data_IF_983321898507
#
_entry.id   IF_983321898507
#
_cell.length_a   1.000
_cell.length_b   1.000
_cell.length_c   1.000
_cell.angle_alpha   90.00
_cell.angle_beta   90.00
_cell.angle_gamma   90.00
#
_symmetry.space_group_name_H-M   'P 1'
#
loop_
_entity.id
_entity.type
_entity.pdbx_description
1 polymer ?
#
# COMPACT_ATOMS: atom_id res chain seq x y z
N UNK A 1 -11.01 -17.01 -2.08
CA UNK A 1 -9.54 -17.59 -2.51
C UNK A 1 -8.97 -16.84 -2.98
N UNK A 2 -7.89 -15.61 -3.12
CA UNK A 2 -7.88 -14.98 -4.40
C UNK A 2 -6.43 -15.71 -4.44
N UNK A 3 -6.32 -15.85 -5.78
CA UNK A 3 -4.73 -16.38 -6.79
C UNK A 3 -3.82 -15.34 -6.59
N UNK A 4 -3.10 -15.81 -5.55
CA UNK A 4 -1.43 -15.17 -5.78
C UNK A 4 -0.75 -15.73 -6.80
N UNK A 5 -0.37 -15.20 -7.63
CA UNK A 5 0.85 -15.61 -8.93
C UNK A 5 2.01 -15.10 -8.04
N UNK A 6 2.90 -16.01 -8.03
CA UNK A 6 4.58 -16.11 -7.65
C UNK A 6 5.07 -16.92 -8.10
N UNK A 7 6.15 -16.45 -8.87
CA UNK A 7 7.08 -16.73 -9.90
C UNK A 7 8.50 -17.16 -8.90
N UNK A 8 8.96 -18.01 -9.11
CA UNK A 8 10.42 -18.78 -8.55
C UNK A 8 11.23 -19.27 -9.32
N UNK A 9 12.61 -18.76 -9.62
CA UNK A 9 13.43 -19.62 -10.02
C UNK A 9 14.64 -19.25 -9.63
N UNK A 10 15.61 -20.40 -9.51
CA UNK A 10 16.65 -20.67 -9.01
C UNK A 10 17.76 -21.23 -9.74
N UNK A 11 17.20 -20.57 -10.96
CA UNK A 11 18.05 -21.41 -12.50
C UNK A 11 18.58 -22.39 -12.62
N UNK A 12 18.59 -23.62 -11.53
CA UNK A 12 19.30 -25.09 -11.50
C UNK A 12 18.11 -25.37 -13.06
N UNK A 13 17.33 -25.74 -13.27
CA UNK A 13 16.90 -25.69 -14.56
C UNK A 13 16.94 -25.08 -15.81
N UNK A 14 17.99 -23.88 -15.64
CA UNK A 14 18.31 -23.24 -16.85
C UNK A 14 17.23 -21.89 -16.93
N UNK A 15 17.22 -21.44 -17.79
CA UNK A 15 16.25 -20.41 -18.28
C UNK A 15 15.05 -20.45 -19.44
N UNK A 16 14.70 -21.43 -19.02
CA UNK A 16 13.67 -22.04 -19.84
C UNK A 16 12.60 -21.10 -19.72
N UNK A 17 12.27 -20.88 -18.71
CA UNK A 17 11.13 -19.87 -18.97
C UNK A 17 10.93 -18.34 -18.55
N UNK A 18 12.00 -18.09 -19.41
CA UNK A 18 12.67 -16.25 -19.63
C UNK A 18 12.38 -16.58 -20.96
N UNK A 19 12.28 -15.32 -21.66
CA UNK A 19 12.48 -14.91 -22.51
C UNK A 19 13.39 -14.10 -23.13
N UNK A 20 13.99 -14.10 -24.08
CA UNK A 20 15.15 -13.17 -23.84
C UNK A 20 14.76 -11.22 -24.74
N UNK A 21 15.09 -10.46 -24.28
CA UNK A 21 15.02 -9.77 -25.30
C UNK A 21 15.91 -8.63 -25.88
N UNK A 22 16.76 -8.93 -25.05
CA UNK A 22 18.31 -8.59 -26.09
C UNK A 22 19.52 -9.56 -24.99
N UNK A 23 20.33 -10.13 -26.35
CA UNK A 23 21.74 -10.84 -25.83
C UNK A 23 20.93 -12.38 -25.38
N UNK A 24 21.97 -12.93 -25.19
CA UNK A 24 21.10 -14.31 -24.62
C UNK A 24 21.26 -14.01 -22.86
N UNK A 25 20.23 -15.00 -22.21
CA UNK A 25 20.40 -15.15 -20.60
C UNK A 25 20.74 -16.63 -21.04
N UNK A 26 21.83 -17.09 -20.31
CA UNK A 26 22.49 -18.47 -20.05
C UNK A 26 22.57 -18.48 -18.16
N UNK A 27 22.76 -19.91 -17.83
CA UNK A 27 23.36 -20.01 -16.77
C UNK A 27 24.42 -20.81 -16.95
N UNK A 28 25.34 -19.76 -15.68
CA UNK A 28 26.64 -20.78 -15.50
C UNK A 28 26.46 -21.87 -15.13
N UNK A 29 27.29 -23.57 -15.65
CA UNK A 29 27.47 -24.46 -15.29
C UNK A 29 28.04 -24.83 -13.95
N UNK A 30 27.70 -24.62 -12.61
CA UNK A 30 28.48 -25.04 -11.70
C UNK A 30 27.57 -25.16 -10.40
N UNK A 31 27.79 -25.16 -8.97
CA UNK A 31 27.26 -25.40 -7.82
C UNK A 31 26.40 -24.49 -7.38
N UNK A 32 26.24 -23.23 -7.87
CA UNK A 32 25.70 -22.60 -8.04
C UNK A 32 25.17 -21.61 -9.44
N UNK A 33 24.33 -21.86 -10.11
CA UNK A 33 23.70 -21.83 -10.98
C UNK A 33 23.40 -20.49 -11.22
N UNK A 34 23.54 -19.31 -11.90
CA UNK A 34 23.53 -18.21 -11.90
C UNK A 34 23.25 -17.55 -13.28
N UNK A 35 22.50 -16.92 -13.41
CA UNK A 35 21.55 -16.02 -14.81
C UNK A 35 22.73 -15.20 -15.26
N UNK A 36 23.56 -15.43 -16.50
CA UNK A 36 24.83 -14.51 -17.10
C UNK A 36 24.28 -14.29 -18.61
N UNK A 37 25.15 -13.49 -19.25
CA UNK A 37 25.07 -12.71 -20.35
C UNK A 37 25.64 -13.93 -21.02
N UNK A 38 25.61 -14.15 -22.57
CA UNK A 38 25.91 -14.89 -23.39
C UNK A 38 27.26 -13.92 -23.97
N UNK A 39 28.65 -14.86 -23.60
CA UNK A 39 29.58 -14.10 -24.17
C UNK A 39 30.25 -14.03 -25.78
N UNK A 40 29.65 -14.92 -26.25
CA UNK A 40 30.11 -15.36 -27.74
C UNK A 40 29.22 -14.49 -29.20
N UNK A 41 28.94 -13.04 -28.49
CA UNK A 41 28.69 -11.89 -29.30
C UNK A 41 29.32 -10.82 -28.72
N UNK A 42 30.86 -10.90 -29.10
CA UNK A 42 31.38 -10.13 -28.81
C UNK A 42 31.51 -8.68 -30.24
N UNK A 43 30.74 -7.71 -30.34
CA UNK A 43 30.85 -6.87 -31.21
C UNK A 43 31.45 -5.72 -30.56
N UNK A 44 32.90 -5.17 -30.70
CA UNK A 44 33.85 -4.28 -30.12
C UNK A 44 33.21 -2.80 -30.33
N UNK A 45 32.17 -3.01 -31.54
CA UNK A 45 31.91 -1.48 -31.85
C UNK A 45 30.09 -1.38 -31.36
N UNK A 46 29.88 -2.26 -30.22
CA UNK A 46 28.61 -2.30 -29.62
C UNK A 46 28.65 -1.89 -28.23
N UNK A 47 28.18 -0.38 -27.68
CA UNK A 47 28.68 0.17 -26.56
C UNK A 47 27.89 -0.60 -25.50
N UNK A 48 27.34 -1.43 -26.24
CA UNK A 48 26.31 -2.18 -24.70
C UNK A 48 26.98 -3.89 -24.58
N UNK A 49 27.30 -4.23 -23.92
CA UNK A 49 27.21 -5.55 -23.78
C UNK A 49 26.89 -6.00 -22.73
N UNK A 50 25.63 -7.14 -23.18
CA UNK A 50 24.99 -7.20 -22.13
C UNK A 50 23.74 -8.15 -22.25
N UNK A 51 23.00 -9.09 -21.58
CA UNK A 51 21.48 -9.53 -21.94
C UNK A 51 20.57 -9.18 -21.11
N UNK A 52 19.26 -9.50 -21.32
CA UNK A 52 18.07 -8.62 -20.70
C UNK A 52 17.19 -10.06 -21.10
N UNK A 53 15.76 -9.80 -20.12
CA UNK A 53 15.00 -11.11 -20.48
C UNK A 53 13.67 -10.72 -19.08
N UNK A 54 12.91 -11.79 -19.56
CA UNK A 54 11.38 -11.11 -18.75
C UNK A 54 11.07 -12.95 -18.56
N UNK A 55 10.40 -13.14 -17.38
CA UNK A 55 9.94 -14.31 -17.07
C UNK A 55 8.32 -14.48 -17.41
N UNK A 56 7.93 -15.18 -18.35
CA UNK A 56 7.37 -15.41 -19.30
C UNK A 56 5.79 -15.52 -18.59
N UNK A 57 5.78 -15.85 -17.24
CA UNK A 57 4.25 -15.25 -15.87
C UNK A 57 4.65 -14.20 -16.22
N UNK A 58 3.05 -13.33 -16.52
CA UNK A 58 3.16 -12.40 -15.72
C UNK A 58 1.88 -11.78 -15.08
N UNK A 59 2.32 -10.97 -13.79
CA UNK A 59 1.88 -11.25 -12.61
C UNK A 59 0.33 -10.52 -12.75
N UNK A 60 -0.44 -10.97 -11.77
CA UNK A 60 -1.91 -10.21 -11.54
C UNK A 60 -2.14 -8.87 -11.42
N UNK A 61 -1.60 -8.44 -10.64
CA UNK A 61 -1.52 -6.86 -10.22
C UNK A 61 -0.48 -6.15 -10.56
N UNK A 62 -0.65 -4.52 -10.38
CA UNK A 62 0.05 -3.96 -10.63
C UNK A 62 1.29 -4.13 -9.25
N UNK A 63 0.85 -4.44 -8.37
CA UNK A 63 1.32 -4.24 -6.93
C UNK A 63 2.44 -5.49 -6.77
N UNK A 64 3.01 -5.64 -7.34
CA UNK A 64 4.56 -6.07 -7.90
C UNK A 64 5.44 -6.18 -6.60
N UNK A 65 6.10 -7.03 -5.95
CA UNK A 65 7.54 -7.05 -5.08
C UNK A 65 8.46 -8.26 -5.81
N UNK A 66 9.98 -7.75 -6.24
CA UNK A 66 11.28 -8.61 -6.60
C UNK A 66 11.68 -8.61 -5.65
N UNK A 67 12.53 -10.18 -5.58
CA UNK A 67 13.33 -10.51 -4.38
C UNK A 67 14.61 -11.38 -5.46
N UNK A 68 15.69 -10.97 -5.60
CA UNK A 68 16.82 -11.59 -5.75
C UNK A 68 17.46 -11.73 -4.61
N UNK A 69 18.49 -12.94 -4.90
CA UNK A 69 19.59 -12.77 -3.58
C UNK A 69 21.29 -12.49 -4.75
N UNK A 70 22.28 -12.76 -3.53
CA UNK A 70 23.46 -12.44 -4.24
C UNK A 70 24.04 -13.68 -3.97
N UNK A 71 24.43 -14.43 -5.51
CA UNK A 71 25.22 -15.42 -5.56
C UNK A 71 26.68 -15.89 -4.43
N UNK A 72 26.79 -16.98 -4.22
CA UNK A 72 27.83 -17.21 -3.69
C UNK A 72 28.88 -17.15 -4.85
N UNK A 73 29.89 -16.07 -4.37
CA UNK A 73 31.13 -16.17 -5.01
C UNK A 73 31.29 -15.99 -6.54
N UNK A 74 30.84 -14.39 -6.91
CA UNK A 74 31.13 -13.43 -7.82
C UNK A 74 31.15 -12.13 -7.86
N UNK A 75 31.36 -11.01 -6.72
CA UNK A 75 31.40 -9.96 -7.25
C UNK A 75 32.05 -9.46 -7.63
N UNK A 76 32.30 -9.64 -8.97
CA UNK A 76 33.65 -8.23 -9.99
C UNK A 76 32.83 -7.65 -10.88
N UNK A 77 33.05 -6.02 -10.57
CA UNK A 77 32.78 -5.30 -11.34
C UNK A 77 31.93 -4.89 -11.98
N UNK A 78 30.47 -4.63 -11.90
CA UNK A 78 29.20 -4.67 -12.76
C UNK A 78 28.22 -3.80 -12.40
N UNK A 79 27.31 -3.85 -13.18
CA UNK A 79 26.02 -3.67 -12.92
C UNK A 79 24.97 -4.27 -13.72
N UNK A 80 24.12 -5.15 -12.56
CA UNK A 80 22.86 -5.75 -12.53
C UNK A 80 21.60 -5.26 -12.21
N UNK A 81 20.39 -5.47 -12.68
CA UNK A 81 19.18 -5.18 -13.02
C UNK A 81 18.03 -6.10 -12.48
N UNK A 82 17.35 -6.21 -11.73
CA UNK A 82 15.95 -6.21 -11.56
C UNK A 82 14.99 -5.38 -11.80
N UNK A 83 13.20 -5.64 -12.60
CA UNK A 83 12.76 -4.94 -12.58
C UNK A 83 11.68 -5.77 -12.72
N UNK A 84 10.25 -4.44 -12.62
CA UNK A 84 8.64 -5.13 -12.58
C UNK A 84 8.10 -3.72 -13.29
N UNK A 85 6.65 -4.33 -13.69
CA UNK A 85 5.63 -3.40 -13.97
C UNK A 85 6.21 -2.81 -15.48
N UNK A 86 7.39 -3.97 -16.42
CA UNK A 86 7.56 -3.29 -17.68
C UNK A 86 6.91 -4.26 -18.21
N UNK A 87 6.72 -3.74 -19.98
CA UNK A 87 6.06 -4.76 -20.87
C UNK A 87 6.87 -5.46 -21.78
N UNK A 88 6.60 -6.31 -22.53
CA UNK A 88 7.24 -6.91 -23.48
C UNK A 88 9.23 -6.61 -23.81
N UNK A 89 8.96 -5.70 -24.07
CA UNK A 89 9.52 -4.91 -25.14
C UNK A 89 10.66 -4.29 -24.23
N UNK A 90 10.43 -4.31 -22.74
CA UNK A 90 11.29 -3.18 -21.51
C UNK A 90 11.39 -2.08 -21.93
N UNK A 91 10.31 -1.13 -22.90
CA UNK A 91 10.23 -0.11 -23.07
C UNK A 91 9.56 0.85 -22.22
N UNK A 92 9.08 0.36 -20.79
CA UNK A 92 8.92 1.17 -19.68
C UNK A 92 9.07 0.31 -18.34
N UNK A 93 9.96 0.61 -17.22
CA UNK A 93 9.95 -0.19 -16.15
C UNK A 93 10.77 0.24 -14.85
N UNK A 94 9.96 0.50 -13.87
CA UNK A 94 10.95 0.48 -12.91
C UNK A 94 11.84 -1.00 -12.35
N UNK A 95 12.34 -0.66 -11.59
CA UNK A 95 13.53 -1.61 -10.91
C UNK A 95 14.21 -1.38 -9.56
N UNK A 96 15.53 -2.14 -9.61
CA UNK A 96 16.27 -1.94 -8.63
C UNK A 96 17.84 -1.80 -9.55
N UNK A 97 18.85 -1.37 -9.42
CA UNK A 97 20.36 -1.51 -10.09
C UNK A 97 20.77 -1.55 -8.74
N UNK A 98 21.74 -3.06 -9.04
CA UNK A 98 22.63 -3.60 -8.16
C UNK A 98 23.99 -2.93 -8.87
N UNK A 99 24.60 -2.28 -8.67
CA UNK A 99 26.21 -1.80 -9.16
C UNK A 99 27.18 -2.23 -7.78
N UNK A 100 28.32 -2.65 -8.13
CA UNK A 100 29.50 -2.58 -7.43
C UNK A 100 30.55 -2.23 -8.15
N UNK A 101 31.55 -1.04 -7.55
CA UNK A 101 32.74 -1.08 -8.50
C UNK A 101 34.06 -0.92 -7.66
N UNK A 102 35.19 -1.59 -7.91
CA UNK A 102 36.09 -1.56 -6.68
C UNK A 102 36.02 -2.11 -5.14
N UNK A 103 34.83 -2.76 -5.42
CA UNK A 103 34.81 -3.83 -3.82
C UNK A 103 33.29 -2.49 -3.19
N UNK A 104 33.01 -1.46 -3.62
CA UNK A 104 31.84 -0.65 -3.58
C UNK A 104 30.49 -1.37 -3.88
N UNK A 105 29.38 -1.42 -3.11
CA UNK A 105 28.20 -1.86 -3.89
C UNK A 105 27.68 -0.66 -3.34
N UNK A 106 26.58 -0.34 -4.56
CA UNK A 106 25.38 0.39 -4.14
C UNK A 106 24.17 -0.34 -4.94
N UNK A 107 22.83 0.52 -4.32
CA UNK A 107 21.70 -0.15 -4.55
C UNK A 107 21.17 1.33 -5.34
N UNK A 108 20.14 0.91 -6.48
CA UNK A 108 19.66 2.70 -7.13
C UNK A 108 18.42 2.12 -7.12
N UNK A 109 17.13 2.41 -7.22
CA UNK A 109 15.79 2.73 -7.68
C UNK A 109 16.46 2.89 -9.08
N UNK A 110 15.30 2.22 -10.03
CA UNK A 110 15.56 3.03 -11.57
C UNK A 110 14.39 3.44 -12.52
N UNK A 111 14.55 3.72 -13.50
CA UNK A 111 13.08 4.03 -14.14
C UNK A 111 14.01 3.90 -15.60
N UNK A 112 13.38 2.69 -16.18
CA UNK A 112 13.69 2.33 -17.18
C UNK A 112 13.03 2.85 -18.64
N UNK A 113 13.74 3.30 -19.71
CA UNK A 113 12.97 3.67 -21.16
C UNK A 113 13.48 2.95 -22.30
N UNK A 114 14.43 1.85 -22.15
CA UNK A 114 14.92 0.95 -22.68
C UNK A 114 15.36 -0.15 -22.16
N UNK A 115 15.72 -1.23 -22.73
CA UNK A 115 16.62 -2.59 -21.98
C UNK A 115 18.43 -1.80 -21.66
N UNK A 116 18.41 -0.65 -22.30
CA UNK A 116 19.93 0.22 -22.61
C UNK A 116 19.79 1.65 -21.86
N UNK A 117 18.99 1.73 -21.66
CA UNK A 117 18.93 3.22 -20.78
C UNK A 117 17.45 3.13 -19.57
N UNK A 118 18.34 3.71 -18.67
CA UNK A 118 17.39 4.15 -17.37
C UNK A 118 18.34 5.84 -16.74
N UNK A 119 17.18 5.53 -15.43
CA UNK A 119 17.72 6.72 -15.02
C UNK A 119 17.75 6.41 -13.02
N UNK A 120 18.39 6.65 -12.43
CA UNK A 120 18.65 6.37 -11.62
C UNK A 120 18.33 7.45 -10.54
N UNK A 121 17.71 6.58 -9.21
CA UNK A 121 16.91 7.53 -8.10
C UNK A 121 17.55 6.58 -6.77
N UNK A 122 17.74 7.68 -5.97
CA UNK A 122 17.89 7.52 -4.11
C UNK A 122 18.70 6.31 -4.16
N UNK A 123 19.76 6.26 -4.62
CA UNK A 123 21.38 5.58 -4.35
C UNK A 123 21.58 5.73 -3.31
N UNK A 124 21.58 4.16 -2.74
CA UNK A 124 22.39 4.07 -1.09
C UNK A 124 23.39 3.69 -1.16
N UNK A 125 24.80 3.77 -0.32
CA UNK A 125 25.76 3.05 -0.47
C UNK A 125 25.28 1.70 0.50
N UNK A 126 25.44 0.26 -0.12
CA UNK A 126 25.50 -1.21 0.97
C UNK A 126 25.91 -1.97 0.55
N UNK A 127 26.69 -2.49 1.52
CA UNK A 127 28.00 -3.08 1.25
C UNK A 127 27.15 -4.84 1.52
N UNK A 128 27.40 -5.40 -0.17
CA UNK A 128 26.99 -6.59 -0.05
C UNK A 128 27.07 -7.72 0.35
N UNK A 129 27.12 -8.85 0.65
CA UNK A 129 27.76 -10.32 0.96
C UNK A 129 26.96 -11.24 0.38
N UNK A 130 27.51 -12.23 -0.48
CA UNK A 130 27.02 -13.18 -0.92
C UNK A 130 25.80 -14.06 0.15
N UNK A 131 24.16 -14.14 -0.30
CA UNK A 131 22.97 -14.50 0.63
C UNK A 131 22.31 -13.47 0.56
N UNK A 132 22.94 -12.29 0.52
CA UNK A 132 22.01 -10.99 0.82
C UNK A 132 21.01 -11.30 -0.32
N UNK A 133 19.49 -10.70 0.44
CA UNK A 133 18.79 -10.31 -0.22
C UNK A 133 18.47 -8.97 -0.61
N UNK A 134 17.93 -8.59 -1.77
CA UNK A 134 17.41 -7.50 -1.92
C UNK A 134 16.18 -7.59 -3.06
N UNK A 135 15.17 -6.76 -2.75
CA UNK A 135 13.88 -6.70 -2.95
C UNK A 135 13.46 -4.79 -3.73
N UNK A 136 12.67 -5.36 -4.71
CA UNK A 136 12.32 -4.11 -5.23
C UNK A 136 10.53 -3.94 -5.32
N UNK A 137 9.95 -2.85 -4.90
CA UNK A 137 7.93 -3.08 -5.01
C UNK A 137 7.59 -2.05 -5.48
N UNK A 138 7.17 -1.96 -6.41
CA UNK A 138 5.96 -1.31 -6.67
C UNK A 138 4.76 -1.43 -5.97
N UNK A 139 4.74 -0.02 -5.21
CA UNK A 139 3.60 -0.40 -3.95
C UNK A 139 2.59 0.69 -5.03
N UNK A 140 1.61 0.24 -5.66
CA UNK A 140 0.06 0.91 -6.55
C UNK A 140 -0.07 1.91 -5.93
N UNK A 141 -0.84 1.01 -4.57
CA UNK A 141 -1.67 1.82 -3.63
C UNK A 141 -1.20 3.10 -3.44
N UNK A 142 -0.12 3.38 -2.75
CA UNK A 142 0.37 3.92 -2.18
C UNK A 142 1.51 5.43 -3.19
N UNK A 143 1.20 4.53 -4.92
CA UNK A 143 2.33 4.98 -5.55
C UNK A 143 3.67 5.34 -5.54
N UNK A 144 4.77 4.34 -4.54
CA UNK A 144 5.79 4.36 -4.44
C UNK A 144 6.62 3.00 -4.92
N UNK A 145 7.97 3.40 -5.52
CA UNK A 145 8.55 2.64 -5.76
C UNK A 145 9.52 2.12 -4.17
N UNK A 146 9.71 1.26 -3.73
CA UNK A 146 10.67 1.19 -2.54
C UNK A 146 11.48 -0.01 -3.12
N UNK A 147 13.06 0.02 -2.28
CA UNK A 147 14.11 -0.31 -2.30
C UNK A 147 13.73 -1.25 -0.72
N UNK A 148 14.55 -2.70 -0.59
CA UNK A 148 14.76 -3.14 0.59
C UNK A 148 16.28 -4.20 0.59
N UNK A 149 16.82 -4.39 1.23
CA UNK A 149 17.94 -4.73 1.78
C UNK A 149 17.45 -5.63 2.85
N UNK A 150 18.06 -7.27 2.81
CA UNK A 150 17.23 -7.90 3.87
C UNK A 150 16.11 -7.43 4.91
N UNK A 151 15.07 -7.23 4.02
CA UNK A 151 13.63 -7.27 4.54
C UNK A 151 13.62 -6.00 4.81
N UNK A 152 14.67 -5.03 5.14
CA UNK A 152 14.38 -3.58 5.62
C UNK A 152 14.45 -2.72 4.75
N UNK A 153 13.85 -1.34 4.74
CA UNK A 153 13.54 -0.88 3.35
C UNK A 153 14.47 0.56 3.52
N UNK A 154 15.58 0.43 2.37
CA UNK A 154 16.50 1.95 2.42
C UNK A 154 16.20 2.88 1.53
N UNK A 155 15.11 2.61 0.65
CA UNK A 155 15.11 3.78 0.14
C UNK A 155 13.39 3.72 -0.12
N UNK A 156 12.98 4.65 -0.53
CA UNK A 156 11.46 5.17 -1.39
C UNK A 156 11.49 6.15 -2.64
N UNK A 157 11.20 6.00 -3.53
CA UNK A 157 10.57 7.05 -4.38
C UNK A 157 9.04 7.25 -4.41
N UNK A 158 7.82 8.25 -4.46
CA UNK A 158 6.74 8.48 -5.22
C UNK A 158 6.92 8.51 -6.10
N UNK A 159 6.23 7.90 -6.97
CA UNK A 159 6.05 7.82 -8.57
C UNK A 159 4.15 8.16 -8.85
N UNK A 160 4.25 9.01 -9.49
CA UNK A 160 2.60 9.19 -10.34
C UNK A 160 2.14 7.68 -10.63
N UNK A 161 1.09 7.29 -10.46
CA UNK A 161 0.17 6.54 -11.14
C UNK A 161 0.30 6.15 -12.59
N UNK A 162 0.48 7.77 -13.37
CA UNK A 162 0.61 7.81 -14.89
C UNK A 162 1.98 7.61 -15.24
N UNK A 163 3.42 7.75 -14.11
CA UNK A 163 4.60 7.69 -14.63
C UNK A 163 5.41 6.84 -15.61
N UNK A 164 4.13 5.36 -15.17
CA UNK A 164 4.91 4.52 -16.42
C UNK A 164 3.30 3.65 -16.98
N UNK A 165 3.09 3.34 -18.37
CA UNK A 165 1.70 2.83 -18.51
C UNK A 165 2.07 1.37 -17.53
N UNK A 166 0.77 0.89 -17.10
CA UNK A 166 0.77 -0.32 -16.51
C UNK A 166 -0.99 -0.70 -16.90
N UNK A 167 -0.74 -2.25 -16.33
CA UNK A 167 -2.29 -3.17 -16.32
C UNK A 167 -1.41 -4.53 -17.47
N UNK A 168 -2.37 -5.18 -17.52
CA UNK A 168 -2.28 -6.34 -18.81
C UNK A 168 -1.16 -6.36 -19.80
N UNK A 169 -0.61 -7.32 -20.10
CA UNK A 169 0.48 -6.71 -20.84
C UNK A 169 1.88 -6.16 -20.56
N UNK A 170 1.88 -5.53 -19.28
CA UNK A 170 2.77 -4.11 -18.60
C UNK A 170 3.20 -5.11 -17.06
N UNK A 171 2.77 -6.18 -16.58
CA UNK A 171 3.10 -6.47 -15.75
C UNK A 171 3.86 -7.90 -15.71
N UNK A 172 5.42 -7.47 -16.31
CA UNK A 172 6.60 -8.52 -16.72
C UNK A 172 7.14 -8.44 -15.42
N UNK A 173 8.10 -8.85 -15.05
CA UNK A 173 8.88 -8.91 -14.17
C UNK A 173 10.41 -9.72 -15.15
N UNK A 174 11.28 -9.02 -14.33
CA UNK A 174 12.80 -9.31 -15.26
C UNK A 174 14.11 -8.87 -14.81
N UNK A 175 15.25 -8.99 -15.59
CA UNK A 175 16.47 -9.05 -15.40
C UNK A 175 17.34 -8.53 -16.64
N UNK A 176 18.20 -7.67 -15.71
CA UNK A 176 19.21 -7.56 -16.75
C UNK A 176 20.65 -7.48 -16.18
N UNK A 177 21.75 -8.13 -17.01
CA UNK A 177 22.66 -8.13 -16.76
C UNK A 177 23.86 -7.44 -17.89
N UNK A 178 24.53 -6.54 -17.30
CA UNK A 178 25.22 -5.69 -18.49
C UNK A 178 26.73 -5.99 -17.62
N UNK A 179 27.55 -6.72 -18.82
CA UNK A 179 28.49 -6.75 -18.91
C UNK A 179 29.32 -5.22 -18.98
N UNK A 180 30.22 -4.69 -18.05
CA UNK A 180 31.33 -3.33 -18.46
C UNK A 180 32.26 -3.92 -18.62
N UNK A 181 32.69 -3.25 -20.72
CA UNK A 181 33.28 -4.27 -21.34
C UNK A 181 34.67 -3.83 -20.72
N UNK A 182 35.24 -2.93 -19.98
CA UNK A 182 36.47 -2.78 -19.20
C UNK A 182 36.94 -3.59 -18.10
N UNK A 183 35.84 -4.61 -16.98
CA UNK A 183 36.25 -4.49 -16.00
C UNK A 183 35.84 -6.60 -15.63
N UNK A 184 35.05 -6.77 -16.22
CA UNK A 184 34.32 -8.11 -15.70
C UNK A 184 33.15 -8.11 -16.39
N UNK A 185 32.45 -9.40 -16.45
CA UNK A 185 30.98 -10.09 -17.05
C UNK A 185 30.19 -9.66 -15.39
N UNK A 186 29.13 -9.01 -16.03
CA UNK A 186 28.35 -8.24 -15.01
C UNK A 186 27.93 -9.17 -13.83
N UNK A 187 27.44 -8.54 -12.38
CA UNK A 187 26.81 -9.35 -11.83
C UNK A 187 25.82 -10.21 -11.66
N UNK A 188 25.73 -11.35 -11.26
CA UNK A 188 24.82 -12.65 -10.81
C UNK A 188 23.98 -12.10 -9.80
N UNK A 189 22.98 -13.17 -10.21
CA UNK A 189 21.73 -13.09 -9.09
C UNK A 189 21.65 -15.26 -9.04
N UNK A 190 21.72 -15.50 -7.59
CA UNK A 190 21.42 -16.54 -7.56
C UNK A 190 19.98 -17.15 -7.61
N UNK A 191 19.02 -16.43 -7.31
CA UNK A 191 17.83 -16.77 -7.11
C UNK A 191 16.81 -15.25 -7.59
N UNK A 192 15.75 -16.09 -8.03
CA UNK A 192 15.01 -14.69 -8.77
C UNK A 192 13.34 -14.98 -8.22
N UNK A 193 12.93 -14.30 -7.45
CA UNK A 193 11.11 -14.31 -6.84
C UNK A 193 10.83 -13.12 -6.84
N UNK A 194 9.22 -13.27 -7.68
CA UNK A 194 8.28 -11.82 -7.78
C UNK A 194 7.03 -12.61 -7.38
N UNK A 195 6.34 -11.73 -6.99
CA UNK A 195 4.97 -12.02 -6.38
C UNK A 195 4.07 -11.00 -6.32
N UNK A 196 2.66 -11.00 -6.62
CA UNK A 196 1.98 -10.13 -6.54
C UNK A 196 1.47 -9.42 -4.57
N UNK A 197 1.80 -8.63 -4.36
CA UNK A 197 1.82 -8.07 -3.19
C UNK A 197 -0.05 -7.81 -3.13
N UNK A 198 -0.31 -8.81 -3.24
CA UNK A 198 -2.46 -8.83 -2.96
C UNK A 198 -2.13 -7.47 -1.51
N UNK A 199 -2.48 -6.07 -1.81
CA UNK A 199 -2.80 -6.07 -1.02
C UNK A 199 -5.08 -6.33 -1.40
N UNK A 200 -5.58 -6.48 -0.52
CA UNK A 200 -6.90 -6.71 -1.39
C UNK A 200 -7.69 -5.58 -1.13
N UNK A 201 -8.14 -5.38 -2.52
CA UNK A 201 -8.70 -4.10 -2.71
C UNK A 201 -10.16 -4.06 -1.57
N UNK A 202 -10.32 -2.65 -1.67
CA UNK A 202 -11.70 -2.38 -0.72
C UNK A 202 -12.89 -3.33 -0.98
N UNK A 203 -13.22 -3.94 0.28
CA UNK A 203 -14.51 -4.93 0.55
C UNK A 203 -16.01 -3.70 0.24
N UNK A 204 -15.91 -2.95 0.75
CA UNK A 204 -16.87 -1.62 0.45
C UNK A 204 -16.13 -0.52 -0.01
N UNK A 205 -16.70 0.22 -0.97
CA UNK A 205 -16.19 1.79 -1.51
C UNK A 205 -17.48 2.10 -1.56
N UNK A 206 -17.05 3.75 -0.79
CA UNK A 206 -18.44 4.45 -0.97
C UNK A 206 -17.82 5.94 -1.74
N UNK A 207 -17.71 6.20 -3.54
CA UNK A 207 -17.17 7.75 -3.61
C UNK A 207 -18.11 8.95 -2.94
N UNK A 208 -19.56 8.53 -2.36
CA UNK A 208 -20.14 9.57 -1.77
C UNK A 208 -20.87 10.55 -3.33
N UNK A 209 -20.70 10.09 -4.52
CA UNK A 209 -21.24 11.36 -5.47
C UNK A 209 -22.13 11.11 -6.12
N UNK A 210 -23.05 10.31 -5.95
CA UNK A 210 -24.54 10.28 -6.10
C UNK A 210 -25.22 11.30 -5.22
N UNK A 211 -26.41 12.32 -5.79
CA UNK A 211 -27.26 12.97 -4.58
C UNK A 211 -28.21 12.41 -4.09
N UNK A 212 -28.35 11.03 -3.56
CA UNK A 212 -28.74 10.20 -2.58
C UNK A 212 -27.90 9.43 -1.66
N UNK A 213 -28.38 8.94 -0.28
CA UNK A 213 -27.69 7.63 -0.08
C UNK A 213 -27.61 6.71 -0.83
N UNK A 214 -26.60 6.23 -0.51
CA UNK A 214 -26.24 4.85 -1.39
C UNK A 214 -26.90 3.65 -0.47
N UNK A 215 -27.83 2.73 -1.35
CA UNK A 215 -28.89 1.87 -1.09
C UNK A 215 -28.14 0.55 0.21
N UNK A 216 -27.09 0.64 0.66
CA UNK A 216 -26.32 -0.66 1.30
C UNK A 216 -25.78 0.75 2.90
N UNK A 217 -26.61 1.59 2.64
CA UNK A 217 -26.73 2.18 4.07
C UNK A 217 -27.94 1.58 4.54
N UNK A 218 -27.93 1.44 6.24
CA UNK A 218 -29.07 1.24 7.05
C UNK A 218 -29.11 2.46 7.87
N UNK A 219 -29.93 3.09 7.98
CA UNK A 219 -30.19 3.92 8.62
C UNK A 219 -30.69 3.61 10.29
N UNK A 220 -29.98 3.93 11.35
CA UNK A 220 -30.20 3.23 12.54
C UNK A 220 -30.55 4.18 13.58
N UNK A 221 -30.20 5.32 13.16
CA UNK A 221 -31.05 6.22 14.33
C UNK A 221 -30.71 8.03 13.52
N UNK A 222 -31.71 8.58 13.52
CA UNK A 222 -32.19 9.95 12.81
C UNK A 222 -32.43 10.09 11.51
N UNK A 223 -32.23 10.40 10.72
CA UNK A 223 -31.74 10.61 9.19
C UNK A 223 -30.17 11.00 8.38
N UNK A 224 -30.74 10.50 7.57
CA UNK A 224 -29.40 10.63 6.68
C UNK A 224 -29.68 10.92 5.19
N UNK A 225 -28.70 12.23 4.52
CA UNK A 225 -28.52 12.72 3.40
C UNK A 225 -27.38 12.57 3.24
N UNK A 226 -27.45 13.13 1.77
CA UNK A 226 -26.32 13.61 1.34
C UNK A 226 -25.79 15.26 0.44
N UNK A 227 -25.59 15.70 1.17
CA UNK A 227 -25.16 17.47 0.95
C UNK A 227 -24.50 17.63 -0.04
N UNK A 228 -25.28 18.74 -1.08
CA UNK A 228 -24.35 18.84 -2.14
C UNK A 228 -23.76 19.97 -2.13
N UNK A 229 -22.81 20.02 -2.88
CA UNK A 229 -21.48 21.39 -2.35
C UNK A 229 -21.44 21.70 -4.30
N UNK A 230 -21.49 23.26 -4.10
CA UNK A 230 -20.58 23.93 -5.08
C UNK A 230 -19.35 23.31 -5.57
N UNK A 231 -18.48 23.15 -6.67
CA UNK A 231 -17.30 23.30 -6.76
C UNK A 231 -17.18 22.34 -5.45
N UNK A 232 -17.66 21.27 -5.01
CA UNK A 232 -16.46 20.56 -3.98
C UNK A 232 -17.12 19.04 -4.05
N UNK A 233 -16.69 17.85 -3.15
CA UNK A 233 -17.58 16.70 -2.98
C UNK A 233 -18.39 16.86 -2.86
N UNK A 234 -19.57 15.91 -2.99
CA UNK A 234 -20.86 15.64 -1.93
C UNK A 234 -19.80 14.76 -0.72
N UNK A 235 -20.75 15.17 0.20
CA UNK A 235 -20.52 14.41 1.17
C UNK A 235 -22.23 13.70 2.37
N UNK A 236 -21.94 12.90 2.83
CA UNK A 236 -22.78 12.08 3.68
C UNK A 236 -22.98 12.63 4.93
N UNK A 237 -24.41 13.23 5.73
CA UNK A 237 -24.19 13.51 7.19
C UNK A 237 -25.92 13.50 7.38
N UNK A 238 -25.90 13.95 8.52
CA UNK A 238 -27.32 14.12 9.24
C UNK A 238 -28.48 14.75 8.07
N UNK A 239 -29.79 14.45 7.82
CA UNK A 239 -30.75 15.26 7.55
C UNK A 239 -31.23 16.48 8.24
N UNK A 240 -31.03 17.23 7.84
CA UNK A 240 -31.12 18.97 8.83
C UNK A 240 -32.43 19.47 8.52
N UNK A 241 -33.53 18.94 8.62
CA UNK A 241 -35.04 19.77 8.38
C UNK A 241 -34.52 21.27 9.56
N UNK A 242 -34.48 20.69 10.88
CA UNK A 242 -34.73 21.94 11.88
C UNK A 242 -33.80 21.11 13.33
N UNK A 243 -32.60 21.79 13.16
CA UNK A 243 -31.73 22.30 14.10
C UNK A 243 -31.35 20.36 15.09
N UNK A 244 -30.37 20.76 15.72
CA UNK A 244 -29.89 19.31 16.42
C UNK A 244 -29.95 17.87 16.34
N UNK A 245 -29.13 17.47 15.36
CA UNK A 245 -29.69 15.97 15.06
C UNK A 245 -28.28 15.04 15.61
N UNK A 246 -29.10 13.97 16.23
CA UNK A 246 -27.59 13.13 16.26
C UNK A 246 -28.28 12.28 15.24
N UNK A 247 -27.26 11.57 14.20
CA UNK A 247 -27.70 10.30 13.37
C UNK A 247 -26.86 9.35 13.66
N UNK A 248 -27.26 7.76 12.91
CA UNK A 248 -26.37 7.18 13.34
C UNK A 248 -26.71 6.20 11.57
N UNK A 249 -25.47 5.45 11.05
CA UNK A 249 -26.13 4.80 9.72
C UNK A 249 -24.98 4.08 9.69
N UNK A 250 -25.19 2.62 9.60
CA UNK A 250 -24.54 1.18 9.24
C UNK A 250 -24.17 0.92 7.62
N UNK A 251 -23.11 0.33 7.35
CA UNK A 251 -23.28 -0.17 5.98
C UNK A 251 -24.18 -1.84 6.38
N UNK A 252 -24.43 -2.31 5.58
CA UNK A 252 -25.66 -3.30 5.12
C UNK A 252 -24.80 -4.70 4.98
N UNK A 253 -22.94 -4.62 4.93
CA UNK A 253 -22.55 -5.47 4.74
C UNK A 253 -20.97 -5.53 5.22
N UNK A 254 -21.44 -6.71 5.78
CA UNK A 254 -20.13 -7.46 7.11
C UNK A 254 -18.71 -7.60 6.34
N UNK A 255 -18.04 -6.94 7.11
CA UNK A 255 -16.62 -7.05 6.48
C UNK A 255 -15.98 -8.26 7.03
N UNK A 256 -15.03 -9.11 6.18
CA UNK A 256 -14.77 -10.63 5.95
C UNK A 256 -13.41 -10.74 7.25
N UNK A 257 -13.29 -9.81 8.09
CA UNK A 257 -12.50 -9.78 9.39
C UNK A 257 -12.79 -9.15 10.21
N UNK A 258 -12.43 -9.67 11.90
CA UNK A 258 -12.05 -8.96 12.66
C UNK A 258 -11.47 -7.37 12.71
N UNK A 259 -10.08 -7.93 12.17
CA UNK A 259 -9.02 -6.70 11.95
C UNK A 259 -10.10 -5.65 10.68
N UNK A 260 -10.08 -4.68 10.86
CA UNK A 260 -10.59 -3.17 9.80
C UNK A 260 -10.09 -2.41 9.67
N UNK A 261 -9.80 -1.78 8.68
CA UNK A 261 -9.13 -0.99 8.45
C UNK A 261 -9.67 -0.04 6.88
N UNK A 262 -10.40 1.38 7.49
CA UNK A 262 -10.98 2.49 6.82
C UNK A 262 -10.20 3.25 6.69
N UNK A 263 -10.38 3.90 5.24
CA UNK A 263 -9.76 4.97 5.30
C UNK A 263 -10.75 5.80 4.59
N UNK A 264 -10.67 7.21 4.60
CA UNK A 264 -12.17 8.50 4.88
C UNK A 264 -11.35 9.37 4.52
N UNK A 265 -12.06 10.24 3.24
CA UNK A 265 -11.94 11.87 3.26
C UNK A 265 -12.81 12.38 3.97
N UNK A 266 -12.71 13.17 4.77
CA UNK A 266 -13.44 14.27 5.48
C UNK A 266 -13.45 15.44 4.96
N UNK A 267 -14.12 16.41 5.14
CA UNK A 267 -14.14 17.93 5.50
C UNK A 267 -14.88 18.33 6.21
N UNK A 268 -14.55 19.39 6.38
CA UNK A 268 -14.73 20.03 8.11
C UNK A 268 -16.05 21.20 7.45
N UNK A 269 -17.26 21.07 8.03
CA UNK A 269 -18.19 21.60 7.27
C UNK A 269 -18.94 22.69 8.69
N UNK A 270 -18.50 23.24 9.75
CA UNK A 270 -18.46 23.66 10.93
C UNK A 270 -18.56 23.06 12.08
N UNK A 271 -19.22 23.65 13.16
CA UNK A 271 -19.12 22.92 14.57
C UNK A 271 -19.93 21.63 14.68
N UNK A 272 -19.61 20.43 15.27
CA UNK A 272 -20.12 19.55 15.90
C UNK A 272 -19.11 18.14 15.32
N UNK A 273 -19.88 16.69 15.30
CA UNK A 273 -18.47 15.88 15.38
C UNK A 273 -19.29 14.64 14.64
N UNK A 274 -17.94 14.25 14.40
CA UNK A 274 -18.35 12.83 13.36
C UNK A 274 -17.56 11.26 13.82
N UNK A 275 -18.53 10.62 13.52
CA UNK A 275 -17.58 9.46 14.57
C UNK A 275 -17.41 8.34 13.05
N UNK A 276 -16.04 7.61 12.81
CA UNK A 276 -15.82 6.37 12.15
C UNK A 276 -16.32 5.16 13.31
N UNK A 277 -17.54 4.29 13.10
CA UNK A 277 -17.72 2.96 14.19
C UNK A 277 -17.21 2.08 13.55
N UNK A 278 -16.23 0.76 14.17
CA UNK A 278 -15.51 -0.22 13.19
C UNK A 278 -16.20 -1.11 14.35
N UNK A 279 -16.49 -2.51 14.07
CA UNK A 279 -16.51 -3.62 14.94
C UNK A 279 -17.85 -3.46 15.40
N UNK A 280 -19.07 -3.45 14.30
CA UNK A 280 -20.28 -2.59 14.80
C UNK A 280 -20.85 -3.95 14.69
N UNK A 281 -22.15 -3.91 15.71
CA UNK A 281 -23.58 -4.44 15.25
C UNK A 281 -24.19 -3.68 14.59
N UNK A 282 -25.05 -4.72 13.63
CA UNK A 282 -25.80 -3.95 12.72
C UNK A 282 -26.77 -2.71 12.93
N UNK A 283 -27.45 -3.53 14.63
CA UNK A 283 -28.28 -1.90 15.23
C UNK A 283 -27.20 -0.93 15.75
N UNK A 284 -25.86 -1.32 15.89
CA UNK A 284 -24.75 0.00 16.36
C UNK A 284 -25.26 0.18 17.67
N UNK A 285 -25.30 -1.33 18.48
CA UNK A 285 -25.45 -1.18 20.07
C UNK A 285 -24.23 -1.72 20.55
N UNK A 286 -23.06 -1.94 19.95
CA UNK A 286 -21.89 -2.51 20.42
C UNK A 286 -21.32 -1.37 19.21
N UNK A 287 -19.94 -1.20 19.30
CA UNK A 287 -19.17 -0.45 18.64
C UNK A 287 -18.07 0.21 19.03
N UNK A 288 -16.58 -0.01 18.29
CA UNK A 288 -15.25 1.35 18.43
C UNK A 288 -15.05 2.02 17.41
N UNK A 289 -14.77 3.35 18.29
CA UNK A 289 -14.77 3.97 16.62
C UNK A 289 -13.67 5.49 17.26
N UNK A 290 -13.61 6.11 16.40
CA UNK A 290 -12.35 7.27 15.85
C UNK A 290 -13.49 8.63 16.06
N UNK A 291 -14.08 9.89 16.66
CA UNK A 291 -14.62 10.74 16.79
C UNK A 291 -13.67 11.72 16.15
N UNK A 292 -14.04 13.04 15.11
CA UNK A 292 -13.30 14.11 14.86
C UNK A 292 -14.67 15.28 15.63
N UNK A 293 -14.16 16.13 16.23
CA UNK A 293 -15.09 16.80 17.13
C UNK A 293 -14.22 18.16 16.52
N UNK A 294 -15.28 19.15 16.45
CA UNK A 294 -15.29 20.88 15.29
C UNK A 294 -15.99 21.45 16.48
N UNK A 295 -15.58 23.12 16.53
CA UNK A 295 -16.05 24.24 16.75
C UNK A 295 -15.00 25.41 17.02
N UNK A 296 -15.69 26.39 17.48
CA UNK A 296 -14.96 27.55 17.94
C UNK A 296 -13.71 27.29 18.88
N UNK A 297 -13.78 26.60 19.53
CA UNK A 297 -13.10 25.97 20.43
C UNK A 297 -12.37 24.71 20.98
N UNK A 298 -13.47 23.72 20.33
CA UNK A 298 -12.93 22.08 20.42
C UNK A 298 -12.66 21.78 19.09
N UNK A 299 -11.47 21.32 19.06
CA UNK A 299 -10.95 20.87 17.69
C UNK A 299 -9.99 19.80 18.53
N UNK A 300 -10.51 18.35 18.33
CA UNK A 300 -10.24 16.98 19.35
C UNK A 300 -10.62 15.84 18.49
N UNK A 301 -9.73 14.68 18.48
CA UNK A 301 -9.36 13.65 17.87
C UNK A 301 -10.07 12.76 19.34
N UNK A 302 -11.15 11.98 19.32
CA UNK A 302 -11.45 11.22 20.41
C UNK A 302 -11.35 9.68 20.01
N UNK A 303 -10.81 8.69 21.08
CA UNK A 303 -11.49 7.28 20.71
C UNK A 303 -13.15 7.27 21.70
N UNK A 304 -13.86 5.96 20.91
CA UNK A 304 -15.20 6.07 21.15
C UNK A 304 -14.93 4.55 21.46
N UNK A 305 -16.03 4.28 22.94
CA UNK A 305 -16.75 2.77 22.81
C UNK A 305 -18.59 3.42 23.00
N UNK A 306 -18.89 2.62 21.79
CA UNK A 306 -20.89 2.68 21.82
C UNK A 306 -21.36 1.65 22.42
N UNK A 307 -22.61 1.93 22.88
CA UNK A 307 -23.43 1.31 23.64
C UNK A 307 -24.97 1.49 22.95
N UNK A 308 -24.51 2.18 22.05
CA UNK A 308 -26.42 2.43 21.38
C UNK A 308 -25.71 3.16 20.09
N UNK A 309 -26.65 3.90 19.15
CA UNK A 309 -26.48 4.26 17.90
C UNK A 309 -26.14 5.65 17.87
N UNK A 310 -26.18 6.40 19.15
CA UNK A 310 -25.80 7.66 19.17
C UNK A 310 -25.18 7.54 20.62
N UNK A 311 -25.45 6.86 21.33
CA UNK A 311 -24.62 6.56 22.91
C UNK A 311 -23.41 5.79 23.09
N UNK A 312 -22.02 6.68 23.23
CA UNK A 312 -21.21 6.15 23.46
C UNK A 312 -20.43 6.70 24.74
N UNK A 313 -19.02 6.33 25.23
CA UNK A 313 -17.97 6.97 26.04
C UNK A 313 -16.78 7.34 25.73
N UNK A 314 -15.82 8.08 25.70
CA UNK A 314 -14.22 8.66 25.60
C UNK A 314 -13.34 8.77 26.37
N UNK A 315 -12.87 7.48 26.12
CA UNK A 315 -11.78 6.88 26.86
C UNK A 315 -10.75 7.20 26.93
N UNK A 316 -10.01 8.19 25.46
CA UNK A 316 -8.95 9.23 25.04
C UNK A 316 -9.54 10.65 24.06
N UNK A 317 -8.69 11.12 24.50
CA UNK A 317 -8.75 12.86 23.94
C UNK A 317 -7.42 12.94 23.40
N UNK A 318 -7.32 13.35 22.24
CA UNK A 318 -6.05 13.97 21.53
C UNK A 318 -6.22 15.14 20.80
N UNK A 319 -5.84 16.47 20.84
CA UNK A 319 -5.98 18.01 20.84
C UNK A 319 -5.17 17.66 19.53
N UNK A 320 -6.04 18.28 17.98
CA UNK A 320 -5.92 17.65 16.88
C UNK A 320 -7.02 19.26 16.26
N UNK A 321 -6.22 19.21 15.27
CA UNK A 321 -6.41 20.36 14.31
C UNK A 321 -7.17 20.02 12.66
N UNK A 322 -8.11 19.58 12.31
CA UNK A 322 -8.89 19.60 10.85
C UNK A 322 -8.55 20.68 10.27
N UNK A 323 -7.15 20.86 9.86
CA UNK A 323 -6.93 22.37 9.20
C UNK A 323 -6.93 22.23 7.83
N UNK A 324 -7.28 20.90 6.92
CA UNK A 324 -8.07 20.83 5.57
C UNK A 324 -8.76 20.41 5.05
N UNK A 325 -9.84 20.68 4.61
CA UNK A 325 -10.63 20.17 3.85
C UNK A 325 -10.37 19.73 2.71
N UNK A 326 -10.75 18.25 2.66
CA UNK A 326 -10.74 16.89 1.91
C UNK A 326 -9.63 15.93 2.43
N UNK A 327 -9.34 16.32 3.48
CA UNK A 327 -8.28 15.10 4.21
C UNK A 327 -8.26 13.98 4.08
N UNK A 328 -7.55 12.96 4.02
CA UNK A 328 -7.62 11.85 3.73
C UNK A 328 -7.11 11.41 5.25
N UNK A 329 -7.82 10.34 6.04
CA UNK A 329 -7.42 9.69 7.41
C UNK A 329 -7.66 7.80 6.74
N UNK A 330 -6.70 7.54 8.13
CA UNK A 330 -6.72 5.95 7.85
C UNK A 330 -7.34 5.68 9.52
N UNK A 331 -8.62 5.35 9.45
CA UNK A 331 -8.86 4.31 11.15
C UNK A 331 -8.28 2.81 10.88
N UNK A 332 -7.72 2.47 12.17
CA UNK A 332 -7.78 0.72 11.79
C UNK A 332 -7.92 0.47 13.22
N UNK A 333 -8.58 -0.89 13.33
CA UNK A 333 -8.89 -1.55 14.22
C UNK A 333 -7.81 -3.11 14.28
N UNK A 334 -6.64 -3.43 14.82
CA UNK A 334 -6.63 -4.17 15.16
C UNK A 334 -6.59 -5.24 16.16
N UNK A 335 -7.35 -6.41 16.04
CA UNK A 335 -8.15 -7.44 16.44
C UNK A 335 -7.52 -8.19 17.79
N UNK A 336 -6.49 -8.88 17.01
CA UNK A 336 -5.39 -9.31 18.04
C UNK A 336 -4.60 -8.37 18.64
N UNK A 337 -4.46 -7.21 18.47
CA UNK A 337 -3.78 -5.97 19.53
C UNK A 337 -4.84 -5.51 20.45
N UNK A 338 -5.92 -5.55 20.02
CA UNK A 338 -7.17 -4.95 20.73
C UNK A 338 -7.38 -3.20 20.44
N UNK A 339 -6.58 -2.88 19.34
CA UNK A 339 -6.09 -1.90 19.38
C UNK A 339 -6.93 -0.76 18.58
N UNK A 340 -7.31 0.19 18.60
CA UNK A 340 -8.07 1.19 17.25
C UNK A 340 -6.92 2.68 17.48
N UNK A 341 -6.99 2.76 16.17
CA UNK A 341 -5.50 3.82 15.74
C UNK A 341 -6.39 4.92 14.74
N UNK A 342 -5.82 6.27 14.41
CA UNK A 342 -5.99 7.25 13.49
C UNK A 342 -4.78 7.51 13.34
N UNK A 343 -4.52 7.22 11.94
CA UNK A 343 -3.47 8.04 11.27
C UNK A 343 -3.74 9.39 9.88
N UNK A 344 -2.98 10.07 10.05
CA UNK A 344 -3.20 10.74 9.16
C UNK A 344 -2.60 10.47 7.44
N UNK A 345 -3.31 10.46 6.38
CA UNK A 345 -3.06 9.87 4.85
C UNK A 345 -3.49 8.09 5.16
N UNK A 346 -2.97 8.10 3.96
CA UNK A 346 -3.11 6.05 3.69
C UNK A 346 -2.03 5.47 4.30
N UNK A 347 -0.83 6.30 4.50
CA UNK A 347 0.21 5.65 5.12
C UNK A 347 0.16 5.82 6.91
N UNK A 348 0.39 4.60 7.12
CA UNK A 348 0.89 4.22 9.19
C UNK A 348 1.78 4.68 8.92
N UNK A 349 1.78 5.76 9.87
CA UNK A 349 2.93 6.89 10.32
C UNK A 349 2.83 6.17 12.11
N UNK A 350 3.25 7.54 12.63
CA UNK A 350 2.85 7.65 14.12
C UNK A 350 1.24 7.80 13.91
N UNK A 351 0.68 7.24 15.11
CA UNK A 351 -0.64 7.49 15.04
C UNK A 351 -1.29 8.69 15.95
N UNK A 352 -2.14 10.15 15.25
CA UNK A 352 -2.66 10.75 16.14
C UNK A 352 -3.26 10.54 17.26
N UNK A 353 -4.26 9.47 17.41
CA UNK A 353 -4.38 9.31 18.78
C UNK A 353 -4.83 7.57 18.61
N UNK A 354 -4.47 6.88 19.71
CA UNK A 354 -4.93 5.54 19.54
C UNK A 354 -5.63 4.75 20.99
N UNK A 355 -6.04 3.78 21.39
CA UNK A 355 -6.90 2.85 22.46
C UNK A 355 -6.34 1.07 22.37
N UNK A 356 -6.31 0.98 23.38
CA UNK A 356 -6.27 -0.57 23.89
C UNK A 356 -7.34 -0.76 24.41
N UNK A 357 -8.60 -1.90 23.65
CA UNK A 357 -9.63 -2.11 24.24
C UNK A 357 -9.21 -3.02 25.58
N UNK A 358 -8.43 -3.05 26.66
CA UNK A 358 -8.11 -4.15 27.73
C UNK A 358 -9.39 -4.81 28.13
N UNK A 359 -10.69 -3.84 28.34
CA UNK A 359 -11.55 -4.29 28.75
C UNK A 359 -12.00 -5.65 27.88
N UNK A 360 -12.17 -5.89 26.69
CA UNK A 360 -12.80 -6.27 25.54
C UNK A 360 -14.50 -5.53 25.61
N UNK A 361 -15.01 -4.61 25.42
CA UNK A 361 -15.92 -3.59 26.03
C UNK A 361 -16.52 -4.07 24.55
N UNK A 362 -15.82 -4.04 23.62
CA UNK A 362 -16.22 -4.66 22.27
C UNK A 362 -16.32 -5.75 21.78
N UNK A 363 -17.45 -6.69 20.90
CA UNK A 363 -17.15 -8.24 20.83
C UNK A 363 -16.89 -7.78 19.35
N UNK A 364 -17.02 -9.28 19.11
CA UNK A 364 -16.36 -9.49 17.67
C UNK A 364 -16.79 -10.52 17.14
N UNK A 365 -16.91 -10.98 15.87
CA UNK A 365 -17.50 -12.31 15.40
C UNK A 365 -17.79 -11.68 14.09
N UNK A 366 -18.84 -12.95 13.83
CA UNK A 366 -20.20 -12.19 12.78
C UNK A 366 -21.21 -11.66 13.58
N UNK A 367 -21.49 -10.78 12.56
CA UNK A 367 -22.67 -10.20 13.12
C UNK A 367 -21.87 -9.23 14.13
N UNK A 368 -20.82 -8.56 13.65
CA UNK A 368 -20.09 -7.21 14.80
C UNK A 368 -19.13 -7.05 14.03
N UNK A 369 -18.77 -7.35 12.15
CA UNK A 369 -18.17 -6.78 11.16
C UNK A 369 -18.82 -5.62 10.55
N UNK A 370 -19.37 -4.46 10.87
CA UNK A 370 -20.34 -3.33 10.13
C UNK A 370 -19.36 -2.44 10.41
N UNK A 371 -19.23 -1.57 10.06
CA UNK A 371 -18.66 -0.22 9.82
C UNK A 371 -19.97 0.93 9.62
N UNK A 372 -19.35 1.72 10.78
CA UNK A 372 -20.92 2.40 10.52
C UNK A 372 -20.16 4.24 10.65
N UNK A 373 -21.27 4.96 11.05
CA UNK A 373 -21.35 6.55 11.40
C UNK A 373 -22.23 6.84 12.06
N UNK A 374 -21.69 8.28 12.92
CA UNK A 374 -22.25 8.74 14.01
C UNK A 374 -21.99 10.04 14.01
N UNK A 375 -22.99 10.87 13.57
CA UNK A 375 -23.16 12.46 13.89
C UNK A 375 -23.88 12.88 14.75
N UNK A 376 -23.17 14.13 15.51
CA UNK A 376 -23.74 15.18 16.15
C UNK A 376 -23.64 15.99 15.78
N UNK A 377 -24.34 17.21 15.51
CA UNK A 377 -24.37 18.27 14.56
C UNK A 377 -25.01 18.93 16.03
N UNK A 378 -24.36 20.40 15.56
CA UNK A 378 -24.84 21.54 16.25
C UNK A 378 -25.79 22.13 14.97
N UNK A 379 -26.11 23.01 15.85
CA UNK A 379 -27.46 23.86 15.81
C UNK A 379 -27.51 24.93 14.05
N UNK A 380 -26.20 25.21 13.70
CA UNK A 380 -26.25 26.06 12.93
C UNK A 380 -24.73 25.38 11.73
N UNK A 381 -24.42 24.13 12.48
CA UNK A 381 -23.77 23.73 11.14
C UNK A 381 -23.22 21.58 11.28
N UNK A 382 -23.45 20.76 10.22
CA UNK A 382 -23.20 19.51 9.83
C UNK A 382 -21.97 19.43 10.38
N UNK A 383 -20.77 19.89 11.09
CA UNK A 383 -19.72 19.34 11.70
C UNK A 383 -18.78 19.07 10.57
N UNK A 384 -17.94 17.47 11.06
CA UNK A 384 -17.31 16.94 10.22
C UNK A 384 -18.06 16.53 9.02
N UNK A 385 -18.36 15.73 8.07
CA UNK A 385 -18.23 14.75 7.05
C UNK A 385 -17.35 14.00 6.27
N UNK A 386 -17.82 12.85 5.58
CA UNK A 386 -17.16 12.09 5.15
C UNK A 386 -17.61 12.64 3.73
N UNK A 387 -16.64 12.41 2.72
CA UNK A 387 -16.37 12.81 1.41
C UNK A 387 -16.39 11.71 0.44
N UNK A 388 -16.08 10.87 1.03
CA UNK A 388 -15.19 9.22 0.43
C UNK A 388 -15.12 8.28 1.35
N UNK A 389 -15.35 6.92 1.40
CA UNK A 389 -14.81 5.73 2.12
C UNK A 389 -14.07 4.43 1.52
N UNK A 390 -13.19 4.12 2.24
CA UNK A 390 -13.04 2.80 1.70
C UNK A 390 -12.84 1.67 2.77
N UNK A 391 -13.78 0.64 3.03
CA UNK A 391 -13.62 -0.62 3.34
C UNK A 391 -12.75 -1.81 3.26
N UNK A 392 -11.45 -2.07 4.10
CA UNK A 392 -10.42 -3.31 3.83
C UNK A 392 -10.92 -4.35 5.14
N UNK A 393 -10.62 -5.49 4.72
CA UNK A 393 -10.68 -6.55 5.67
C UNK A 393 -9.02 -6.41 5.61
N UNK A 394 -8.66 -6.39 7.17
CA UNK A 394 -7.26 -7.05 7.22
C UNK A 394 -6.36 -8.63 7.74
N UNK A 395 -6.07 -8.77 7.37
CA UNK A 395 -5.61 -10.61 7.26
C UNK A 395 -4.83 -10.31 8.64
N UNK A 396 -5.20 -11.19 9.78
CA UNK A 396 -5.11 -11.29 11.26
C UNK A 396 -3.71 -11.93 11.11
N UNK A 397 -3.27 -12.37 10.12
CA UNK A 397 -1.54 -13.11 10.04
C UNK A 397 -1.16 -12.39 9.58
N UNK A 398 -0.68 -11.04 8.85
CA UNK A 398 -0.30 -9.51 8.76
C UNK A 398 -0.37 -8.91 9.63
N UNK A 399 0.53 -8.65 11.03
CA UNK A 399 1.04 -7.75 11.78
C UNK A 399 1.09 -6.81 11.35
N UNK A 400 0.37 -5.45 11.61
CA UNK A 400 0.48 -4.04 11.31
C UNK A 400 1.82 -4.11 11.68
N UNK A 401 2.46 -2.99 11.13
CA UNK A 401 4.19 -2.79 11.62
C UNK A 401 3.91 -2.30 12.87
N UNK A 402 5.16 -2.42 13.79
CA UNK A 402 4.90 -1.79 15.26
C UNK A 402 4.91 -0.75 15.19
N UNK A 403 3.77 0.25 15.98
CA UNK A 403 3.64 1.60 15.85
C UNK A 403 4.97 1.92 16.68
N UNK A 404 5.45 2.93 15.93
CA UNK A 404 7.15 3.24 16.29
C UNK A 404 6.66 4.05 18.15
N UNK A 405 6.90 3.71 19.12
CA UNK A 405 6.60 4.39 20.48
C UNK A 405 8.08 4.76 20.80
N UNK A 406 7.99 6.01 19.71
CA UNK A 406 9.21 6.88 20.78
C UNK A 406 8.46 7.75 21.91
N UNK A 407 8.68 7.28 22.75
CA UNK A 407 8.40 8.25 23.94
C UNK A 407 9.09 9.79 24.06
#
# INVERSE_FOLDING_TARGET
MSLKTRVFDDFSGGVGDWVNVRGKLTTTGGSSPDITADTDIFNPLSYVIGAAGYHRTEMLSDSVRVKVTVPDGLIINGTSQFWFCGDAAMTHYYGVEVSTVLGISSLSIIKGSSPNSWERFKTTLTPLTAGDSIEGWYDQRDSVVRMYHEGSEIAALPVPPTDIPHGPGRRRVGVIMAADWWIAPGGNFASFEAWDVYTPGPVIRDAIDSPSVDAGWDVVAGGLAVHQWPLRPNTLGPDFPLAFQNAAAVRDVEVGSDSVRVVINVLNRGAGKFTVALCSDAAMTNWIGIQFETGLVNNKVHTCLGTGPTTYTRPGDSVWQLSENGAVFTVIYDHPAKRIALFKGERLGTPIISLVDSGNVVTHGAGQRHVGFVWEASALAPGVEPAGLEVFAVDATSPLPPYGGGV
#
